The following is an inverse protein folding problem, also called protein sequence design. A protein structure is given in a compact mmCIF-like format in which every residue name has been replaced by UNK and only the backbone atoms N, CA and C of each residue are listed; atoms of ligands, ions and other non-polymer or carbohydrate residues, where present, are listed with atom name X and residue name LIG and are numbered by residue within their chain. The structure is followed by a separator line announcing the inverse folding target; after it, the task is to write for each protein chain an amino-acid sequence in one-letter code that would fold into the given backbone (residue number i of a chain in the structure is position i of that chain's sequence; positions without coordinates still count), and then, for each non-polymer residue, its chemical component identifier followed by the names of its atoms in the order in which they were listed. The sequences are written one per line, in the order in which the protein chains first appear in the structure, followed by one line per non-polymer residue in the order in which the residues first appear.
data_IF_830739448385
#
_entry.id   IF_830739448385
#
_cell.length_a   1.000
_cell.length_b   1.000
_cell.length_c   1.000
_cell.angle_alpha   90.00
_cell.angle_beta   90.00
_cell.angle_gamma   90.00
#
_symmetry.space_group_name_H-M   'P 1'
#
loop_
_entity.id
_entity.type
_entity.pdbx_description
1 polymer ?
#
# COMPACT_ATOMS: atom_id res chain seq x y z
N UNK A 1 29.39 17.62 -23.74
CA UNK A 1 28.54 17.37 -23.99
C UNK A 1 28.08 15.76 -24.27
N UNK A 2 28.72 15.05 -24.36
CA UNK A 2 29.10 13.24 -24.76
C UNK A 2 28.55 12.53 -23.99
N UNK A 3 28.95 12.13 -22.76
CA UNK A 3 28.99 11.50 -22.03
C UNK A 3 27.64 10.80 -21.24
N UNK A 4 26.90 11.70 -21.48
CA UNK A 4 25.45 10.94 -20.74
C UNK A 4 25.39 10.24 -21.86
N UNK A 5 25.68 10.11 -23.20
CA UNK A 5 24.84 9.00 -24.14
C UNK A 5 25.06 8.15 -24.12
N UNK A 6 26.43 7.87 -23.44
CA UNK A 6 26.91 6.65 -22.88
C UNK A 6 26.40 5.80 -21.73
N UNK A 7 25.25 6.46 -20.93
CA UNK A 7 24.96 5.78 -19.86
C UNK A 7 23.14 5.92 -20.20
N UNK A 8 22.81 6.40 -21.47
CA UNK A 8 21.23 6.34 -21.62
C UNK A 8 20.80 4.94 -22.37
N UNK A 9 21.61 4.54 -22.51
CA UNK A 9 21.03 2.75 -22.44
C UNK A 9 21.45 1.71 -21.70
N UNK A 10 22.00 1.86 -20.52
CA UNK A 10 22.14 1.49 -19.35
C UNK A 10 20.93 1.77 -18.18
N UNK A 11 20.48 3.01 -18.64
CA UNK A 11 19.23 3.18 -17.81
C UNK A 11 17.64 2.75 -18.54
N UNK A 12 17.32 2.04 -18.18
CA UNK A 12 15.82 0.97 -18.56
C UNK A 12 14.92 1.53 -17.49
N UNK A 13 14.69 2.87 -17.38
CA UNK A 13 13.61 3.41 -16.97
C UNK A 13 12.69 2.61 -17.12
N UNK A 14 11.81 1.81 -16.35
CA UNK A 14 10.79 1.30 -16.95
C UNK A 14 9.10 2.40 -16.23
N UNK A 15 9.17 3.58 -16.60
CA UNK A 15 7.80 4.09 -16.73
C UNK A 15 6.63 3.80 -16.87
N UNK A 16 5.61 3.55 -15.95
CA UNK A 16 4.51 3.35 -15.99
C UNK A 16 3.67 4.20 -16.32
N UNK A 17 3.15 4.29 -17.41
CA UNK A 17 2.05 5.65 -17.57
C UNK A 17 0.80 5.84 -16.41
N UNK A 18 0.67 4.68 -15.44
CA UNK A 18 -0.30 4.59 -14.54
C UNK A 18 0.50 3.80 -13.63
N UNK A 19 0.68 3.87 -12.32
CA UNK A 19 0.28 3.66 -11.34
C UNK A 19 -0.58 3.14 -10.08
N UNK A 20 -1.07 2.37 -9.35
CA UNK A 20 -1.60 2.80 -8.33
C UNK A 20 -1.44 2.55 -7.15
N UNK A 21 -1.12 4.11 -6.16
CA UNK A 21 -0.80 4.12 -4.66
C UNK A 21 -1.94 4.45 -3.98
N UNK A 22 -1.71 4.35 -2.71
CA UNK A 22 -2.29 5.26 -1.59
C UNK A 22 -3.04 6.24 -2.16
N UNK A 23 -4.01 6.79 -1.43
CA UNK A 23 -4.48 8.40 -1.43
C UNK A 23 -3.61 9.58 -1.12
N UNK A 24 -3.29 8.93 -0.02
CA UNK A 24 -2.23 9.97 1.03
C UNK A 24 -0.91 10.46 -0.38
N UNK A 25 -0.54 9.12 -0.86
CA UNK A 25 0.71 9.29 -2.03
C UNK A 25 0.67 10.18 -3.08
N UNK A 26 -0.78 10.03 -3.81
CA UNK A 26 -1.18 10.34 -4.76
C UNK A 26 -1.38 12.13 -4.57
N UNK A 27 -2.12 12.64 -3.05
CA UNK A 27 -2.00 13.85 -2.79
C UNK A 27 -0.27 14.44 -3.25
N UNK A 28 0.44 13.50 -2.55
CA UNK A 28 1.78 14.10 -2.48
C UNK A 28 2.61 14.51 -3.69
N UNK A 29 1.80 13.17 -4.63
CA UNK A 29 2.37 13.16 -5.95
C UNK A 29 1.96 14.72 -6.76
N UNK A 30 0.17 14.92 -6.43
CA UNK A 30 0.05 16.35 -6.81
C UNK A 30 0.42 17.39 -6.78
N UNK A 31 0.81 17.95 -5.79
CA UNK A 31 1.54 18.76 -4.82
C UNK A 31 2.97 18.99 -5.26
N UNK A 32 3.63 17.80 -5.73
CA UNK A 32 4.81 17.60 -6.50
C UNK A 32 4.79 18.52 -7.95
N UNK A 33 3.64 18.11 -8.91
CA UNK A 33 3.98 18.15 -9.76
C UNK A 33 3.59 19.72 -9.94
N UNK A 34 2.61 19.92 -9.24
CA UNK A 34 2.19 21.42 -8.97
C UNK A 34 3.28 22.53 -8.46
N UNK A 35 4.49 21.95 -7.42
CA UNK A 35 6.00 22.47 -7.64
C UNK A 35 6.31 22.63 -8.58
N UNK A 36 7.10 21.73 -9.29
CA UNK A 36 7.57 21.39 -10.66
C UNK A 36 7.01 22.40 -11.55
N UNK A 37 6.10 22.29 -11.58
CA UNK A 37 5.16 23.18 -12.97
C UNK A 37 5.40 25.14 -12.45
N UNK A 38 5.57 25.36 -11.56
CA UNK A 38 5.32 26.72 -10.58
C UNK A 38 7.10 26.91 -10.83
N UNK A 39 7.79 26.30 -10.62
CA UNK A 39 9.22 26.69 -10.98
C UNK A 39 9.63 26.21 -12.57
N UNK A 40 9.17 25.48 -13.46
CA UNK A 40 9.10 25.35 -14.92
C UNK A 40 8.86 26.52 -15.62
N UNK A 41 7.86 27.26 -15.22
CA UNK A 41 6.94 28.46 -15.29
C UNK A 41 7.92 29.85 -15.16
N UNK A 42 9.12 29.65 -14.16
CA UNK A 42 10.15 30.69 -13.70
C UNK A 42 11.13 30.81 -14.53
N UNK A 43 10.56 32.13 -14.72
CA UNK A 43 12.59 32.63 -15.78
C UNK A 43 13.66 32.24 -14.83
N UNK A 44 13.42 31.81 -13.47
CA UNK A 44 14.60 31.94 -12.87
C UNK A 44 15.26 30.28 -12.97
N UNK A 45 16.92 29.96 -13.43
CA UNK A 45 17.33 28.72 -12.99
C UNK A 45 17.25 28.10 -11.23
N UNK A 46 16.48 27.04 -11.75
CA UNK A 46 16.28 26.23 -10.18
C UNK A 46 17.21 24.92 -10.08
N UNK A 47 17.21 24.66 -9.01
CA UNK A 47 17.71 23.46 -8.85
C UNK A 47 17.37 22.40 -7.52
N UNK A 48 16.90 21.55 -6.95
CA UNK A 48 16.29 20.65 -6.23
C UNK A 48 16.61 21.39 -4.93
N UNK A 49 18.17 21.82 -4.86
CA UNK A 49 18.95 21.67 -3.94
C UNK A 49 19.34 23.37 -3.01
N UNK A 50 18.67 24.33 -4.09
CA UNK A 50 19.04 25.53 -3.85
C UNK A 50 18.61 26.22 -2.77
N UNK A 51 19.09 27.23 -1.77
CA UNK A 51 18.41 28.05 -0.90
C UNK A 51 17.73 28.31 -1.20
N UNK A 52 16.07 28.56 -0.57
CA UNK A 52 14.73 28.88 -0.63
C UNK A 52 14.44 27.42 -1.32
N UNK A 53 14.59 26.96 -1.85
CA UNK A 53 13.11 26.23 -2.56
C UNK A 53 13.05 24.59 -1.65
N UNK A 54 11.75 24.62 -0.92
CA UNK A 54 11.33 23.50 -0.51
C UNK A 54 10.67 22.63 -1.42
N UNK A 55 11.43 21.92 -2.40
CA UNK A 55 11.33 20.62 -3.05
C UNK A 55 11.44 19.26 -2.15
N UNK A 56 10.37 19.16 -1.88
CA UNK A 56 10.43 17.44 -1.06
C UNK A 56 10.58 16.16 -2.47
N UNK A 57 11.35 15.29 -2.22
CA UNK A 57 11.01 14.29 -3.38
C UNK A 57 9.98 13.13 -3.07
N UNK A 58 8.52 12.82 -3.29
CA UNK A 58 7.70 11.78 -3.66
C UNK A 58 8.16 10.70 -3.65
N UNK A 59 9.27 10.06 -4.21
CA UNK A 59 9.78 8.71 -4.12
C UNK A 59 10.81 8.65 -3.92
N UNK A 60 11.76 9.69 -3.03
CA UNK A 60 12.58 9.46 -1.83
C UNK A 60 11.38 9.08 -1.03
N UNK A 61 11.17 8.25 -0.08
CA UNK A 61 10.52 7.97 1.50
C UNK A 61 10.70 9.05 2.08
N UNK A 62 9.96 10.13 1.59
CA UNK A 62 10.00 11.35 2.61
C UNK A 62 9.34 11.07 3.59
N UNK A 63 8.86 9.52 4.24
CA UNK A 63 8.64 9.46 5.62
C UNK A 63 9.22 9.01 6.35
N UNK A 64 10.97 8.93 5.36
CA UNK A 64 12.43 8.11 6.44
C UNK A 64 12.59 9.70 7.14
N UNK A 65 13.02 10.48 6.89
CA UNK A 65 13.29 11.73 7.14
C UNK A 65 12.23 12.27 8.51
N UNK A 66 11.04 12.09 8.35
CA UNK A 66 9.96 12.62 9.48
C UNK A 66 9.93 11.25 10.52
N UNK A 67 10.24 9.94 10.02
CA UNK A 67 10.12 8.92 11.20
C UNK A 67 11.40 8.92 11.66
N UNK A 68 12.64 9.24 10.93
CA UNK A 68 14.03 8.94 11.89
C UNK A 68 14.10 10.04 12.91
N UNK A 69 13.70 11.59 12.44
CA UNK A 69 13.71 12.11 13.32
C UNK A 69 12.54 12.32 14.15
N UNK A 70 11.45 11.07 14.17
CA UNK A 70 10.92 11.03 15.47
C UNK A 70 11.22 10.23 16.88
N UNK A 71 10.53 11.07 17.48
CA UNK A 71 11.00 10.65 19.26
C UNK A 71 10.89 9.35 19.19
N UNK A 72 10.35 8.03 18.34
CA UNK A 72 10.19 7.20 18.59
C UNK A 72 10.80 6.18 17.17
N UNK A 73 12.03 6.89 16.59
CA UNK A 73 12.93 6.58 15.48
C UNK A 73 13.54 5.28 16.05
N UNK A 74 13.12 4.37 14.80
CA UNK A 74 14.05 2.90 14.35
C UNK A 74 15.23 3.52 13.86
N UNK A 75 15.75 4.54 13.65
CA UNK A 75 16.90 4.13 12.98
C UNK A 75 18.16 4.08 13.48
N UNK A 76 18.33 4.00 14.98
CA UNK A 76 19.77 3.22 15.83
C UNK A 76 19.52 1.45 15.68
N UNK A 77 18.07 1.01 15.00
CA UNK A 77 18.05 -0.98 14.80
C UNK A 77 18.15 -0.79 13.80
N UNK A 78 18.02 -0.01 12.57
CA UNK A 78 17.98 0.18 11.02
C UNK A 78 19.75 -0.19 10.92
N UNK A 79 20.38 0.79 11.56
CA UNK A 79 21.68 1.34 10.87
C UNK A 79 22.48 0.54 11.85
N UNK A 80 22.66 0.72 13.19
CA UNK A 80 23.43 0.42 14.24
C UNK A 80 23.56 1.65 14.99
N UNK A 81 23.72 1.28 16.03
CA UNK A 81 23.69 2.36 17.27
C UNK A 81 24.46 3.40 16.95
N UNK A 82 26.45 2.93 16.56
CA UNK A 82 27.33 3.99 16.75
C UNK A 82 27.39 4.46 14.99
N UNK A 83 26.64 3.46 14.23
CA UNK A 83 26.44 4.71 13.03
C UNK A 83 25.65 5.44 12.67
N UNK A 84 24.47 5.21 13.65
CA UNK A 84 23.09 5.81 13.63
C UNK A 84 23.59 7.80 14.80
N UNK A 85 24.23 7.48 15.57
CA UNK A 85 24.83 8.34 15.98
C UNK A 85 26.08 9.24 15.05
N UNK A 86 26.96 8.79 14.44
CA UNK A 86 27.67 9.38 13.19
C UNK A 86 26.90 9.98 12.59
N UNK A 87 25.82 9.45 11.81
CA UNK A 87 24.83 10.47 11.20
C UNK A 87 23.96 11.59 12.21
N UNK A 88 24.34 11.81 13.30
CA UNK A 88 23.94 12.70 13.67
C UNK A 88 22.52 12.29 14.75
N UNK A 89 21.79 11.61 14.60
CA UNK A 89 21.10 10.53 15.13
C UNK A 89 20.74 10.46 16.17
N UNK A 90 19.63 10.59 16.89
CA UNK A 90 19.29 10.38 18.38
C UNK A 90 18.76 9.02 18.47
N UNK A 91 19.13 8.64 19.71
CA UNK A 91 18.95 7.37 20.09
C UNK A 91 17.55 7.26 20.51
N UNK A 92 16.97 6.20 20.63
CA UNK A 92 15.10 6.29 20.95
C UNK A 92 15.65 6.20 22.42
N UNK A 93 14.58 6.52 23.99
CA UNK A 93 14.99 6.63 25.37
C UNK A 93 14.05 5.55 25.79
N UNK A 94 13.40 4.58 24.57
CA UNK A 94 12.34 2.96 25.31
C UNK A 94 13.98 2.21 25.47
N UNK A 95 13.76 1.18 26.50
CA UNK A 95 14.46 0.07 26.57
C UNK A 95 13.79 -1.25 24.87
N UNK A 96 12.87 -0.73 24.85
CA UNK A 96 12.13 -1.66 23.63
C UNK A 96 11.12 -0.96 22.74
N UNK A 97 12.25 0.09 21.81
CA UNK A 97 11.33 1.07 20.82
C UNK A 97 10.67 0.61 19.77
N UNK A 98 11.05 -0.69 19.30
CA UNK A 98 9.89 -0.86 18.16
C UNK A 98 8.71 -2.00 19.05
N UNK A 99 8.50 -2.22 20.42
CA UNK A 99 7.00 -2.72 20.80
C UNK A 99 6.41 -1.25 21.03
N UNK A 100 7.26 -0.05 21.80
CA UNK A 100 6.12 0.88 21.91
C UNK A 100 6.02 1.44 20.60
N UNK A 101 6.55 1.40 19.24
CA UNK A 101 5.84 2.00 17.73
C UNK A 101 4.97 1.42 17.90
N UNK A 102 4.61 -0.40 17.75
CA UNK A 102 3.26 -1.01 17.45
C UNK A 102 2.45 -0.86 18.54
N UNK A 103 2.83 -0.78 19.68
CA UNK A 103 1.71 -0.40 20.30
C UNK A 103 0.92 1.17 20.32
N UNK A 104 1.63 2.13 19.71
CA UNK A 104 1.21 3.85 19.71
C UNK A 104 0.33 2.81 18.32
N UNK A 105 0.34 2.35 17.44
CA UNK A 105 -0.02 2.34 15.81
C UNK A 105 -1.13 1.30 16.06
N UNK A 106 -1.20 0.42 17.41
CA UNK A 106 -2.58 -0.18 17.52
C UNK A 106 -2.13 -1.34 16.91
N UNK A 107 -0.67 -1.78 16.55
CA UNK A 107 -0.41 -3.17 16.47
C UNK A 107 -0.13 -3.98 16.88
N UNK A 108 -0.30 -3.69 18.78
CA UNK A 108 -0.01 -4.67 19.47
C UNK A 108 -1.66 -5.73 20.01
N UNK A 109 -2.34 -6.26 20.01
CA UNK A 109 -3.02 -7.04 20.40
C UNK A 109 -3.19 -7.76 21.38
N UNK A 110 -3.90 -8.49 22.38
CA UNK A 110 -3.88 -9.10 23.60
C UNK A 110 -4.71 -9.46 23.49
N UNK A 111 -4.25 -11.19 23.19
CA UNK A 111 -5.46 -12.60 22.91
C UNK A 111 -5.40 -13.04 24.22
N UNK A 112 -6.08 -13.23 25.44
CA UNK A 112 -5.88 -13.16 27.07
C UNK A 112 -4.67 -12.66 27.98
N UNK A 113 -3.70 -13.53 28.59
CA UNK A 113 -2.20 -12.46 28.91
C UNK A 113 -1.40 -12.49 27.99
N UNK A 114 -1.69 -13.13 27.01
CA UNK A 114 -0.53 -12.61 26.06
C UNK A 114 -0.28 -11.73 24.31
N UNK A 115 0.67 -10.97 24.73
CA UNK A 115 0.63 -10.00 23.67
C UNK A 115 1.21 -10.29 22.13
N UNK A 116 0.45 -10.15 21.10
CA UNK A 116 0.44 -10.30 19.80
C UNK A 116 0.92 -9.05 19.26
N UNK A 117 2.05 -9.39 18.25
CA UNK A 117 1.99 -8.17 17.13
C UNK A 117 1.40 -8.63 15.85
N UNK A 118 0.12 -7.59 15.52
CA UNK A 118 -0.65 -7.53 14.42
C UNK A 118 0.34 -8.05 13.28
N UNK A 119 1.36 -8.73 13.02
CA UNK A 119 1.91 -8.79 11.63
C UNK A 119 0.91 -9.22 10.91
N UNK A 120 0.35 -8.00 10.05
CA UNK A 120 -0.63 -8.71 8.68
C UNK A 120 -1.50 -9.61 8.91
N UNK A 121 -1.83 -9.60 9.72
CA UNK A 121 -3.58 -10.13 9.88
C UNK A 121 -4.51 -8.84 10.71
N UNK A 122 -5.18 -8.38 9.89
CA UNK A 122 -6.08 -7.50 9.89
C UNK A 122 -5.51 -6.12 11.05
N UNK A 123 -4.76 -5.27 9.89
CA UNK A 123 -4.88 -3.75 10.11
C UNK A 123 -6.14 -2.94 9.56
N UNK A 124 -6.45 -2.70 10.75
CA UNK A 124 -7.72 -2.35 11.07
C UNK A 124 -8.48 -0.88 10.25
N UNK A 125 -6.85 -0.13 9.45
CA UNK A 125 -6.69 0.78 8.78
C UNK A 125 -7.27 0.50 7.16
N UNK A 126 -6.96 -1.19 7.23
CA UNK A 126 -7.10 -1.75 5.60
C UNK A 126 -8.51 -1.68 5.63
N UNK A 127 -9.09 -1.64 4.69
CA UNK A 127 -10.94 -1.71 4.22
C UNK A 127 -11.03 -3.51 4.26
N UNK A 128 -12.03 -3.81 4.96
CA UNK A 128 -12.05 -5.22 4.92
C UNK A 128 -11.86 -6.12 3.74
N UNK A 129 -12.27 -5.25 2.23
CA UNK A 129 -12.54 -6.30 1.08
C UNK A 129 -11.17 -6.49 0.50
N UNK A 130 -9.86 -5.60 1.03
CA UNK A 130 -8.99 -5.94 0.53
C UNK A 130 -8.33 -7.35 1.33
N UNK A 131 -8.36 -7.67 2.75
CA UNK A 131 -8.09 -8.52 3.40
C UNK A 131 -9.24 -9.52 2.82
N UNK A 132 -10.56 -9.50 2.67
CA UNK A 132 -10.99 -10.36 2.28
C UNK A 132 -10.52 -11.10 0.99
N UNK A 133 -9.97 -10.08 -0.12
CA UNK A 133 -9.70 -10.70 -1.30
C UNK A 133 -7.73 -11.26 -0.95
N UNK A 134 -7.27 -11.17 0.05
CA UNK A 134 -6.03 -11.62 -0.01
C UNK A 134 -6.36 -12.99 0.96
N UNK A 135 -6.91 -13.38 1.96
CA UNK A 135 -7.50 -14.73 2.47
C UNK A 135 -8.22 -15.59 1.24
N UNK A 136 -8.94 -15.06 0.20
CA UNK A 136 -9.84 -15.58 -1.02
C UNK A 136 -8.01 -16.31 -1.41
N UNK A 137 -7.38 -15.50 -1.89
CA UNK A 137 -6.09 -15.33 -3.15
C UNK A 137 -5.23 -16.82 -1.93
N UNK A 138 -4.70 -16.81 -0.98
CA UNK A 138 -4.15 -17.52 -0.01
C UNK A 138 -4.89 -19.11 0.10
N UNK A 139 -6.29 -19.28 0.24
CA UNK A 139 -7.09 -19.84 -0.16
C UNK A 139 -7.42 -20.75 -1.35
N UNK A 140 -7.13 -20.14 -2.53
CA UNK A 140 -6.59 -20.69 -3.85
C UNK A 140 -5.49 -21.73 -3.86
N UNK A 141 -4.52 -20.67 -3.43
CA UNK A 141 -3.29 -21.48 -3.15
C UNK A 141 -2.88 -22.86 -2.60
N UNK A 142 -3.62 -22.66 -1.09
CA UNK A 142 -3.55 -23.72 -0.27
C UNK A 142 -4.49 -24.68 -0.93
N UNK A 143 -5.90 -24.46 -1.51
CA UNK A 143 -6.94 -25.86 -2.34
C UNK A 143 -5.99 -26.05 -3.78
N UNK A 144 -4.96 -25.63 -4.00
CA UNK A 144 -4.32 -26.27 -5.33
C UNK A 144 -4.96 -25.68 -6.62
N UNK A 145 -5.80 -24.43 -6.40
CA UNK A 145 -6.44 -24.21 -7.34
C UNK A 145 -6.29 -23.75 -8.07
N UNK A 146 -4.76 -22.88 -7.88
CA UNK A 146 -3.60 -21.87 -8.71
C UNK A 146 -2.61 -22.29 -8.12
N UNK A 147 -2.03 -24.17 -8.91
CA UNK A 147 -0.76 -24.43 -8.97
C UNK A 147 0.18 -23.36 -10.07
N UNK A 148 1.20 -23.28 -10.09
CA UNK A 148 1.99 -22.85 -11.14
C UNK A 148 2.22 -24.21 -12.34
N UNK A 149 1.64 -23.75 -13.38
CA UNK A 149 2.51 -24.97 -14.28
C UNK A 149 0.50 -25.68 -14.75
N UNK A 150 -0.40 -25.35 -13.62
CA UNK A 150 -1.42 -25.85 -14.00
C UNK A 150 -2.56 -24.86 -14.48
N UNK A 151 -3.88 -25.20 -15.50
CA UNK A 151 -5.14 -23.71 -15.63
C UNK A 151 -5.61 -23.76 -14.09
N UNK A 152 -5.94 -22.60 -14.23
CA UNK A 152 -6.86 -21.77 -13.05
C UNK A 152 -8.26 -22.83 -13.30
N UNK A 153 -8.55 -23.06 -11.86
CA UNK A 153 -9.93 -24.09 -11.89
C UNK A 153 -10.45 -22.28 -11.16
N UNK A 154 -11.87 -22.70 -11.61
CA UNK A 154 -12.45 -21.99 -10.93
C UNK A 154 -13.39 -22.77 -9.80
N UNK A 155 -13.86 -22.13 -8.81
CA UNK A 155 -14.20 -22.75 -7.65
C UNK A 155 -16.03 -23.34 -8.00
N UNK A 156 -15.90 -24.53 -6.91
CA UNK A 156 -17.44 -24.80 -6.94
C UNK A 156 -18.18 -24.16 -5.99
N UNK A 157 -19.96 -24.37 -6.15
CA UNK A 157 -20.65 -23.48 -5.44
C UNK A 157 -20.45 -24.18 -3.73
N UNK A 158 -20.11 -25.14 -3.69
CA UNK A 158 -19.78 -25.80 -2.12
C UNK A 158 -18.29 -25.12 -1.71
N UNK A 159 -17.10 -24.56 -2.18
CA UNK A 159 -16.05 -24.13 -1.99
C UNK A 159 -16.32 -22.90 -1.20
N UNK A 160 -17.09 -21.96 -2.60
CA UNK A 160 -17.57 -20.53 -2.21
C UNK A 160 -18.34 -20.76 -0.86
N UNK A 161 -19.32 -21.53 -0.63
CA UNK A 161 -19.91 -21.38 0.86
C UNK A 161 -19.01 -21.73 1.71
N UNK A 162 -18.41 -22.85 1.71
CA UNK A 162 -17.15 -22.92 2.75
C UNK A 162 -15.54 -21.78 2.88
N UNK A 163 -15.84 -20.96 2.45
CA UNK A 163 -14.93 -20.10 2.06
C UNK A 163 -15.75 -18.93 3.11
N UNK A 164 -16.83 -18.60 2.32
CA UNK A 164 -17.49 -17.46 3.10
C UNK A 164 -17.76 -17.69 4.29
N UNK A 165 -17.83 -19.10 5.00
CA UNK A 165 -18.19 -19.24 6.52
C UNK A 165 -17.39 -19.43 6.87
N UNK A 166 -15.62 -19.87 5.98
CA UNK A 166 -14.51 -19.84 7.21
C UNK A 166 -13.68 -18.06 7.07
N UNK A 167 -14.15 -16.91 6.17
CA UNK A 167 -14.09 -15.65 6.40
C UNK A 167 -15.74 -14.83 6.90
N UNK A 168 -16.24 -15.45 7.55
CA UNK A 168 -17.21 -14.83 8.66
C UNK A 168 -17.09 -15.22 10.37
N UNK A 169 -16.16 -16.35 10.00
CA UNK A 169 -15.39 -16.73 11.49
C UNK A 169 -14.10 -16.07 11.85
N UNK A 170 -13.09 -15.54 10.62
CA UNK A 170 -12.42 -14.71 11.19
C UNK A 170 -12.86 -13.95 11.82
N UNK A 171 -13.64 -13.08 10.82
CA UNK A 171 -14.10 -11.80 10.94
C UNK A 171 -15.00 -11.89 12.41
N UNK A 172 -15.61 -12.27 12.71
CA UNK A 172 -16.10 -12.88 14.54
C UNK A 172 -15.21 -12.30 15.76
N UNK A 173 -14.00 -13.46 15.63
CA UNK A 173 -13.04 -13.37 16.21
C UNK A 173 -11.95 -12.24 16.13
N UNK A 174 -12.19 -11.29 15.43
CA UNK A 174 -11.28 -9.78 15.15
C UNK A 174 -12.41 -8.61 15.80
N UNK A 175 -12.31 -8.49 17.53
CA UNK A 175 -12.51 -7.08 17.59
C UNK A 175 -11.87 -6.22 17.03
N UNK A 176 -12.20 -5.38 16.04
CA UNK A 176 -11.82 -4.49 15.40
C UNK A 176 -11.64 -3.06 17.08
N UNK A 177 -10.54 -3.29 17.53
CA UNK A 177 -10.40 -2.52 18.81
C UNK A 177 -9.73 -1.46 17.95
N UNK A 178 -10.79 -0.03 18.43
CA UNK A 178 -9.97 1.04 17.90
C UNK A 178 -10.77 1.94 16.92
N UNK A 179 -11.94 1.00 16.20
CA UNK A 179 -12.89 2.03 15.83
C UNK A 179 -13.58 2.69 16.94
N UNK A 180 -13.32 4.11 16.76
CA UNK A 180 -13.70 5.22 17.94
C UNK A 180 -15.27 5.36 16.96
N UNK A 181 -16.40 5.63 18.19
CA UNK A 181 -17.32 5.49 18.00
C UNK A 181 -17.66 6.68 16.99
N UNK A 182 -17.28 6.74 15.73
CA UNK A 182 -17.84 7.53 14.23
C UNK A 182 -19.05 7.54 14.11
N UNK A 183 -20.03 8.00 14.66
CA UNK A 183 -21.62 8.42 14.53
C UNK A 183 -21.62 9.13 13.43
N UNK A 184 -20.95 9.58 12.72
CA UNK A 184 -20.44 10.82 11.64
C UNK A 184 -19.49 10.93 10.75
N UNK A 185 -18.90 9.18 10.62
CA UNK A 185 -18.46 9.42 8.98
C UNK A 185 -19.73 8.77 8.33
N UNK A 186 -20.77 8.85 8.02
CA UNK A 186 -21.58 8.54 6.64
C UNK A 186 -20.56 9.03 5.40
N UNK A 187 -19.97 7.57 5.06
CA UNK A 187 -19.46 7.16 3.61
C UNK A 187 -21.04 6.41 3.27
N UNK A 188 -21.78 7.19 2.11
CA UNK A 188 -22.90 6.87 1.95
C UNK A 188 -22.16 4.96 1.05
N UNK A 189 -23.24 4.14 2.20
CA UNK A 189 -22.70 2.80 1.57
C UNK A 189 -24.05 3.07 0.78
N UNK A 190 -23.52 3.42 -0.67
CA UNK A 190 -24.36 3.03 -2.08
C UNK A 190 -24.17 1.61 -1.79
N UNK A 191 -25.56 1.08 -1.03
CA UNK A 191 -26.26 -0.51 -1.30
C UNK A 191 -26.79 -0.47 -2.49
N UNK A 192 -25.78 0.26 -3.60
CA UNK A 192 -25.99 -0.39 -5.35
C UNK A 192 -25.49 -1.69 -4.99
N UNK A 193 -26.57 -2.84 -5.80
CA UNK A 193 -26.00 -4.30 -6.51
C UNK A 193 -24.96 -3.66 -6.90
N UNK A 194 -23.37 -4.15 -6.93
CA UNK A 194 -22.31 -4.19 -7.73
C UNK A 194 -22.65 -4.28 -8.75
N UNK A 195 -22.57 -3.05 -9.81
CA UNK A 195 -22.43 -2.93 -11.42
C UNK A 195 -21.81 -3.66 -11.99
N UNK A 196 -22.15 -4.98 -12.79
CA UNK A 196 -21.53 -6.34 -13.44
C UNK A 196 -20.41 -5.53 -13.79
N UNK A 197 -19.18 -5.55 -13.69
CA UNK A 197 -17.76 -5.40 -14.29
C UNK A 197 -17.56 -5.99 -15.33
N UNK A 198 -17.90 -4.99 -16.27
CA UNK A 198 -17.78 -5.35 -18.01
C UNK A 198 -16.73 -5.92 -18.09
N UNK A 199 -16.97 -7.14 -18.46
CA UNK A 199 -15.55 -7.98 -18.74
C UNK A 199 -15.22 -7.69 -20.45
N UNK A 200 -13.86 -7.10 -20.24
CA UNK A 200 -13.33 -7.08 -21.52
C UNK A 200 -13.45 -8.36 -22.31
N UNK A 201 -14.14 -8.07 -23.51
CA UNK A 201 -14.28 -9.02 -24.31
C UNK A 201 -13.33 -9.34 -25.36
N UNK A 202 -12.67 -10.36 -25.51
CA UNK A 202 -11.55 -10.74 -26.14
C UNK A 202 -11.57 -10.60 -27.58
N UNK A 203 -10.53 -9.93 -28.13
CA UNK A 203 -10.63 -9.93 -29.66
C UNK A 203 -11.67 -10.80 -31.00
N UNK A 204 -11.49 -11.96 -30.87
CA UNK A 204 -12.49 -12.92 -31.18
C UNK A 204 -13.86 -13.21 -30.54
N UNK A 205 -14.32 -12.65 -29.53
CA UNK A 205 -15.89 -12.47 -29.05
C UNK A 205 -15.84 -11.25 -29.66
N UNK A 206 -15.19 -10.36 -29.74
CA UNK A 206 -15.66 -8.73 -30.43
C UNK A 206 -15.96 -9.27 -32.05
N UNK A 207 -15.41 -9.89 -32.83
CA UNK A 207 -15.64 -10.42 -34.11
C UNK A 207 -16.57 -11.31 -34.22
N UNK A 208 -16.89 -12.74 -33.41
CA UNK A 208 -18.54 -13.43 -33.00
C UNK A 208 -19.27 -11.89 -33.31
N UNK A 209 -19.37 -11.25 -32.34
CA UNK A 209 -20.63 -10.49 -31.93
C UNK A 209 -20.84 -9.05 -33.14
N UNK A 210 -19.88 -9.00 -33.53
CA UNK A 210 -19.88 -7.95 -35.26
C UNK A 210 -20.48 -9.11 -36.52
N UNK A 211 -20.21 -10.44 -36.60
CA UNK A 211 -20.96 -11.21 -37.03
C UNK A 211 -22.62 -11.81 -37.05
N UNK A 212 -22.87 -11.71 -35.79
CA UNK A 212 -24.18 -11.96 -35.61
C UNK A 212 -25.55 -10.37 -35.89
N UNK A 213 -24.54 -9.07 -35.92
CA UNK A 213 -25.33 -7.99 -36.16
C UNK A 213 -26.01 -7.69 -37.61
N UNK A 214 -25.44 -8.24 -38.61
CA UNK A 214 -25.59 -8.63 -40.21
C UNK A 214 -26.59 -9.85 -40.61
#
# INVERSE_FOLDING_TARGET
MEQRLRYADWFFVWAKDRTSMPRRMASLVDEFHLLIYSYATSDAVWSRNAPGIDMFDVFEPSFLDAALKSDLNLGHLIFGSESWVAYGGTQSQYDDPLTALYREHGHIVYIGPTAHIALCKGDPVIPQFHEDRSLRGRDRISSHLDMTGKRKRARTDKENRALSTKLKKIDAGYVRAGIVDEGKLSTRNEEGEPKPKKRRLSADQKLALTQQNV
#
